data_IF_306934769141
#
_entry.id   IF_306934769141
#
_cell.length_a   1.000
_cell.length_b   1.000
_cell.length_c   1.000
_cell.angle_alpha   90.00
_cell.angle_beta   90.00
_cell.angle_gamma   90.00
#
_symmetry.space_group_name_H-M   'P 1'
#
loop_
_entity.id
_entity.type
_entity.pdbx_description
1 polymer ?
#
# COMPACT_ATOMS: atom_id res chain seq x y z
N UNK A 1 0.76 3.17 15.48
CA UNK A 1 1.33 3.63 13.84
C UNK A 1 1.05 4.86 13.75
N UNK A 2 1.25 6.18 14.23
CA UNK A 2 0.11 7.25 13.69
C UNK A 2 0.70 7.79 12.47
N UNK A 3 0.25 7.39 11.34
CA UNK A 3 -0.02 8.03 9.78
C UNK A 3 -0.79 8.78 9.89
N UNK A 4 -0.04 10.53 9.55
CA UNK A 4 -1.15 11.56 9.22
C UNK A 4 -2.29 11.11 8.52
N UNK A 5 -3.27 11.65 9.12
CA UNK A 5 -4.27 11.32 8.14
C UNK A 5 -4.65 12.05 6.85
N UNK A 6 -3.81 13.15 6.73
CA UNK A 6 -3.84 13.57 5.47
C UNK A 6 -3.08 13.46 4.19
N UNK A 7 -1.93 12.55 5.20
CA UNK A 7 -0.93 12.00 4.11
C UNK A 7 -1.95 10.41 3.62
N UNK A 8 -2.66 9.59 4.21
CA UNK A 8 -3.48 8.47 4.31
C UNK A 8 -4.47 8.46 3.03
N UNK A 9 -4.85 9.94 2.90
CA UNK A 9 -6.19 10.17 2.52
C UNK A 9 -5.82 10.80 1.05
N UNK A 10 -4.28 11.48 0.75
CA UNK A 10 -3.88 11.63 -0.65
C UNK A 10 -2.87 10.45 -0.97
N UNK A 11 -2.30 9.42 -0.59
CA UNK A 11 -2.37 7.96 -0.73
C UNK A 11 -3.50 7.55 -1.38
N UNK A 12 -4.39 7.37 -1.09
CA UNK A 12 -5.41 6.99 -1.47
C UNK A 12 -6.25 7.59 -2.51
N UNK A 13 -6.21 8.59 -2.76
CA UNK A 13 -6.45 9.15 -3.83
C UNK A 13 -5.78 8.50 -5.13
N UNK A 14 -4.14 8.97 -5.03
CA UNK A 14 -3.11 9.04 -6.08
C UNK A 14 -3.18 7.21 -6.38
N UNK A 15 -3.39 6.34 -5.39
CA UNK A 15 -3.51 4.87 -5.78
C UNK A 15 -5.09 4.56 -6.47
N UNK A 16 -5.90 5.74 -6.22
CA UNK A 16 -7.38 5.16 -6.97
C UNK A 16 -7.11 5.52 -8.14
N UNK A 17 -6.57 6.83 -8.39
CA UNK A 17 -6.42 7.07 -10.13
C UNK A 17 -5.04 7.05 -10.51
N UNK A 18 -4.19 6.10 -9.79
CA UNK A 18 -3.51 4.83 -10.43
C UNK A 18 -3.88 4.09 -10.85
N UNK A 19 -5.13 3.09 -10.68
CA UNK A 19 -6.02 1.85 -10.73
C UNK A 19 -5.12 0.94 -10.07
N UNK A 20 -4.62 1.36 -8.75
CA UNK A 20 -3.96 0.27 -7.46
C UNK A 20 -4.95 0.11 -6.72
N UNK A 21 -5.33 -0.60 -6.78
CA UNK A 21 -6.25 -1.34 -5.43
C UNK A 21 -5.75 -2.51 -4.76
N UNK A 22 -5.63 -2.60 -3.44
CA UNK A 22 -4.45 -2.78 -2.49
C UNK A 22 -5.48 -3.76 -1.51
N UNK A 23 -5.48 -5.05 -1.35
CA UNK A 23 -6.14 -5.41 -0.19
C UNK A 23 -6.11 -5.38 1.31
N UNK A 24 -6.62 -3.69 1.49
CA UNK A 24 -6.97 -3.13 2.75
C UNK A 24 -7.65 -3.89 3.55
N UNK A 25 -8.42 -5.40 3.19
CA UNK A 25 -9.06 -5.96 4.34
C UNK A 25 -7.68 -6.86 4.92
N UNK A 26 -6.86 -6.65 4.77
CA UNK A 26 -5.86 -7.78 5.23
C UNK A 26 -4.51 -7.14 5.96
N UNK A 27 -4.67 -7.39 7.39
CA UNK A 27 -4.06 -6.48 8.51
C UNK A 27 -2.41 -6.66 7.80
N UNK A 28 -2.26 -7.99 7.79
CA UNK A 28 -0.60 -8.33 7.50
C UNK A 28 -0.27 -7.22 6.28
N UNK A 29 -0.65 -7.44 5.17
CA UNK A 29 -0.39 -6.53 3.70
C UNK A 29 -0.34 -5.27 4.25
N UNK A 30 -1.42 -4.91 5.04
CA UNK A 30 -2.11 -3.09 5.24
C UNK A 30 -1.12 -2.73 6.26
N UNK A 31 -0.21 -3.92 7.48
CA UNK A 31 0.78 -3.19 8.36
C UNK A 31 1.95 -3.22 7.55
N UNK A 32 2.52 -4.03 6.92
CA UNK A 32 3.49 -4.19 6.05
C UNK A 32 3.99 -2.92 5.52
N UNK A 33 2.90 -2.82 4.50
CA UNK A 33 2.59 -1.63 3.46
C UNK A 33 3.34 -0.36 3.89
N UNK A 34 2.32 -0.03 5.54
CA UNK A 34 2.28 1.17 6.20
C UNK A 34 3.79 1.26 6.66
N UNK A 35 4.72 0.45 7.02
CA UNK A 35 6.01 0.49 7.53
C UNK A 35 6.77 0.34 6.42
N UNK A 36 6.22 0.22 5.20
CA UNK A 36 7.56 0.11 3.88
C UNK A 36 7.25 1.64 3.57
N UNK A 37 6.04 2.42 3.67
CA UNK A 37 6.13 3.86 3.03
C UNK A 37 5.83 5.51 4.38
N UNK A 38 6.47 4.51 5.24
CA UNK A 38 6.92 5.11 6.48
C UNK A 38 8.38 6.11 6.02
N UNK A 39 8.30 7.57 6.33
CA UNK A 39 8.78 7.95 5.71
C UNK A 39 9.10 8.19 4.20
N UNK A 40 8.47 7.78 3.24
CA UNK A 40 8.27 7.95 1.68
C UNK A 40 7.64 8.88 1.31
N UNK A 41 7.98 9.63 0.22
CA UNK A 41 7.12 10.79 -0.79
C UNK A 41 5.44 9.60 -1.22
N UNK A 42 4.59 10.29 -1.77
CA UNK A 42 3.47 9.98 -2.18
C UNK A 42 3.70 9.02 -3.28
N UNK A 43 4.32 9.61 -3.71
CA UNK A 43 5.07 8.72 -5.33
C UNK A 43 5.39 7.75 -5.23
N UNK A 44 6.64 7.40 -4.06
CA UNK A 44 7.21 6.19 -3.61
C UNK A 44 5.98 5.33 -3.10
N UNK A 45 5.78 5.67 -2.40
CA UNK A 45 4.42 4.84 -1.40
C UNK A 45 3.59 3.97 -3.08
N UNK A 46 3.16 5.36 -3.71
CA UNK A 46 2.35 4.47 -4.83
C UNK A 46 3.38 3.25 -5.32
N UNK A 47 4.59 3.52 -6.01
CA UNK A 47 5.29 2.60 -6.54
C UNK A 47 5.44 1.63 -5.57
N UNK A 48 5.65 1.61 -3.92
CA UNK A 48 5.12 0.33 -3.48
C UNK A 48 4.56 -0.79 -3.07
N UNK A 49 2.78 0.28 -3.51
CA UNK A 49 1.70 -0.42 -3.70
C UNK A 49 1.60 -0.73 -5.13
N UNK A 50 2.48 -0.48 -6.08
CA UNK A 50 2.08 -1.06 -7.52
C UNK A 50 3.01 -2.59 -7.56
N UNK A 51 3.86 -2.59 -6.46
CA UNK A 51 4.87 -3.75 -6.57
C UNK A 51 4.36 -4.74 -5.73
N UNK A 52 3.55 -4.38 -4.68
CA UNK A 52 2.88 -5.16 -3.24
C UNK A 52 1.54 -6.26 -4.27
N UNK A 53 1.05 -4.99 -5.36
CA UNK A 53 -0.31 -5.80 -5.47
C UNK A 53 0.55 -6.77 -7.16
N UNK A 54 1.27 -6.77 -7.53
CA UNK A 54 1.89 -7.15 -8.61
C UNK A 54 2.62 -8.40 -7.92
N UNK A 55 3.44 -8.08 -6.64
CA UNK A 55 3.79 -9.70 -5.85
C UNK A 55 2.06 -10.39 -5.39
N UNK A 56 1.50 -9.83 -5.20
CA UNK A 56 0.40 -10.62 -4.73
C UNK A 56 -0.42 -11.31 -6.15
N UNK A 57 -0.58 -10.90 -6.98
CA UNK A 57 -1.05 -11.01 -8.19
C UNK A 57 -0.17 -12.22 -8.97
N UNK A 58 1.51 -12.23 -8.68
CA UNK A 58 2.42 -13.39 -8.66
C UNK A 58 2.58 -14.25 -7.82
N UNK A 59 1.66 -14.20 -6.58
CA UNK A 59 2.05 -15.22 -5.49
C UNK A 59 3.05 -15.32 -5.17
N UNK A 60 3.90 -13.92 -5.30
CA UNK A 60 5.28 -13.76 -4.08
C UNK A 60 4.88 -13.00 -2.54
N UNK A 61 3.39 -12.95 -2.66
CA UNK A 61 3.22 -12.27 -1.56
C UNK A 61 2.01 -13.00 -0.68
N UNK A 62 2.58 -14.11 -0.05
CA UNK A 62 0.75 -14.67 0.16
C UNK A 62 0.35 -14.33 1.27
N UNK A 63 -0.52 -13.54 0.93
CA UNK A 63 -1.77 -12.77 2.56
C UNK A 63 -2.14 -14.11 2.60
N UNK A 64 -1.54 -14.80 3.70
CA UNK A 64 -1.97 -15.91 4.66
C UNK A 64 -2.83 -16.03 5.21
N UNK A 65 -4.19 -16.42 5.16
CA UNK A 65 -5.36 -16.35 6.26
C UNK A 65 -5.25 -17.10 7.51
#
# INVERSE_FOLDING_TARGET
MDIDAAYAAQLKTALTEGGVELPWGDLEITETFWRAVDGLSVEQAVDVARAVRAGIEHGVISARQ
#
